data_IF_715047758428
#
_entry.id   IF_715047758428
#
_cell.length_a   1.000
_cell.length_b   1.000
_cell.length_c   1.000
_cell.angle_alpha   90.00
_cell.angle_beta   90.00
_cell.angle_gamma   90.00
#
_symmetry.space_group_name_H-M   'P 1'
#
loop_
_entity.id
_entity.type
_entity.pdbx_description
1 polymer ?
#
# COMPACT_ATOMS: atom_id res chain seq x y z
N UNK A 1 1.66 4.02 -6.37
CA UNK A 1 2.19 4.92 -5.56
C UNK A 1 3.70 4.96 -4.67
N UNK A 2 4.04 5.69 -4.31
CA UNK A 2 5.47 5.81 -2.78
C UNK A 2 4.73 6.02 -1.85
N UNK A 3 3.46 6.59 -2.11
CA UNK A 3 3.40 7.49 -0.34
C UNK A 3 1.94 6.69 0.02
N UNK A 4 1.14 7.17 1.27
CA UNK A 4 -0.08 6.61 1.52
C UNK A 4 -0.51 7.86 1.88
N UNK A 5 -1.59 8.22 2.00
CA UNK A 5 -2.14 10.30 2.41
C UNK A 5 -2.95 9.62 2.75
N UNK A 6 -3.07 10.05 4.32
CA UNK A 6 -4.26 10.48 5.64
C UNK A 6 -5.10 11.84 5.02
N UNK A 7 -6.73 11.79 4.77
CA UNK A 7 -7.28 12.92 4.99
C UNK A 7 -8.23 12.89 5.54
N UNK A 8 -8.70 13.34 6.68
CA UNK A 8 -9.40 13.83 8.08
C UNK A 8 -10.32 14.82 7.71
N UNK A 9 -11.59 14.16 8.21
CA UNK A 9 -12.72 14.73 7.49
C UNK A 9 -13.77 14.88 8.60
N UNK A 10 -14.04 15.74 9.39
CA UNK A 10 -14.97 16.02 10.91
C UNK A 10 -15.67 17.37 10.31
N UNK A 11 -17.59 16.81 10.44
CA UNK A 11 -18.48 17.33 10.21
C UNK A 11 -18.27 18.52 9.52
N UNK A 12 -17.77 17.72 7.79
CA UNK A 12 -17.98 18.16 6.62
C UNK A 12 -16.46 19.02 6.57
N UNK A 13 -15.48 18.74 7.18
CA UNK A 13 -14.49 19.96 7.13
C UNK A 13 -13.56 19.03 7.38
N UNK A 14 -12.17 19.59 6.22
CA UNK A 14 -10.65 18.86 6.60
C UNK A 14 -10.18 19.04 7.40
N UNK A 15 -9.38 18.31 8.21
CA UNK A 15 -8.62 18.68 9.83
C UNK A 15 -7.64 18.35 9.37
N UNK A 16 -6.61 18.35 8.19
CA UNK A 16 -5.44 17.91 7.41
C UNK A 16 -4.71 19.56 7.72
N UNK A 17 -3.40 19.63 8.48
CA UNK A 17 -2.67 20.85 8.47
C UNK A 17 -1.95 20.80 7.39
N UNK A 18 -1.24 19.40 7.06
CA UNK A 18 0.16 19.88 5.69
C UNK A 18 -0.51 20.90 4.63
N UNK A 19 0.89 21.55 4.56
CA UNK A 19 1.45 22.64 3.19
C UNK A 19 2.36 21.92 2.66
N UNK A 20 2.93 20.72 2.96
CA UNK A 20 4.05 20.36 2.19
C UNK A 20 4.32 19.03 2.97
N UNK A 21 5.46 17.77 2.22
CA UNK A 21 5.45 16.20 2.49
C UNK A 21 6.45 16.21 3.85
N UNK A 22 7.36 17.20 4.39
CA UNK A 22 7.92 17.13 5.89
C UNK A 22 6.68 17.56 6.83
N UNK A 23 5.55 18.72 6.24
CA UNK A 23 4.81 18.67 7.10
C UNK A 23 3.58 17.80 7.59
N UNK A 24 3.65 16.91 6.24
CA UNK A 24 2.76 15.46 6.54
C UNK A 24 3.14 14.42 6.92
N UNK A 25 4.46 14.77 6.97
CA UNK A 25 5.40 13.22 7.91
C UNK A 25 5.53 13.41 9.40
N UNK A 26 5.44 14.98 9.56
CA UNK A 26 5.42 15.17 10.93
C UNK A 26 4.15 15.42 11.83
N UNK A 27 3.08 15.57 11.03
CA UNK A 27 1.94 15.28 11.25
C UNK A 27 1.37 13.84 10.97
N UNK A 28 1.79 13.22 10.80
CA UNK A 28 1.55 11.55 10.35
C UNK A 28 0.08 11.40 8.89
N UNK A 29 0.06 12.75 8.41
CA UNK A 29 -0.79 13.06 7.17
C UNK A 29 -0.59 12.70 6.01
N UNK A 30 0.97 12.21 5.76
CA UNK A 30 1.92 11.35 5.01
C UNK A 30 3.15 10.17 5.77
N UNK A 31 2.51 8.58 4.89
CA UNK A 31 3.98 8.23 5.01
C UNK A 31 4.69 7.86 3.67
N UNK A 32 5.94 7.70 3.60
CA UNK A 32 6.19 6.96 2.38
C UNK A 32 6.16 5.61 2.63
N UNK A 33 5.01 5.55 1.89
CA UNK A 33 5.50 3.81 1.76
C UNK A 33 3.89 3.98 0.78
N UNK A 34 3.92 2.97 0.16
CA UNK A 34 2.88 2.97 -1.12
C UNK A 34 3.09 1.64 -1.51
N UNK A 35 1.92 0.82 -2.27
CA UNK A 35 1.54 -0.53 -2.50
C UNK A 35 2.67 -0.83 -3.71
N UNK A 36 2.78 -0.25 -4.40
CA UNK A 36 4.03 -0.29 -6.01
C UNK A 36 5.30 0.10 -5.79
N UNK A 37 5.91 1.58 -5.13
CA UNK A 37 7.05 1.56 -6.10
C UNK A 37 8.08 1.79 -4.81
N UNK A 38 7.06 1.41 -3.27
CA UNK A 38 8.36 1.18 -2.69
C UNK A 38 9.42 0.23 -2.93
N UNK A 39 10.53 0.52 -2.05
CA UNK A 39 11.81 -0.50 -2.25
C UNK A 39 11.54 -1.50 -0.93
N UNK A 40 11.27 -2.69 -0.76
CA UNK A 40 11.18 -3.38 0.31
C UNK A 40 12.36 -3.34 1.45
N UNK A 41 13.59 -3.22 1.29
CA UNK A 41 14.13 -2.57 2.31
C UNK A 41 14.10 -1.66 2.86
N UNK A 42 13.02 -0.82 2.40
CA UNK A 42 12.57 0.93 2.82
C UNK A 42 11.69 0.28 4.54
N UNK A 43 11.34 -0.88 4.23
CA UNK A 43 10.55 -1.24 5.27
C UNK A 43 10.81 -2.04 6.72
N UNK A 44 12.05 -2.93 6.06
CA UNK A 44 12.30 -4.00 7.18
C UNK A 44 14.16 -4.03 6.35
N UNK A 45 15.04 -4.83 7.59
CA UNK A 45 16.62 -5.10 6.99
C UNK A 45 16.84 -6.18 7.32
N UNK A 46 15.81 -6.92 8.18
CA UNK A 46 15.46 -8.44 8.30
C UNK A 46 14.05 -8.94 8.71
N UNK A 47 14.31 -10.44 8.24
CA UNK A 47 12.77 -11.13 9.14
C UNK A 47 13.09 -12.70 9.40
N UNK A 48 12.35 -12.37 10.43
CA UNK A 48 12.79 -13.83 11.13
C UNK A 48 11.26 -14.85 10.91
N UNK A 49 11.78 -15.84 10.20
CA UNK A 49 11.36 -16.85 10.18
C UNK A 49 11.90 -18.39 10.04
N UNK A 50 10.96 -19.09 10.54
CA UNK A 50 11.27 -20.66 10.76
C UNK A 50 12.80 -20.72 11.45
N UNK A 51 12.89 -20.00 12.42
CA UNK A 51 13.98 -19.31 13.53
C UNK A 51 15.32 -19.65 12.71
N UNK A 52 14.92 -18.88 11.37
CA UNK A 52 16.41 -18.20 10.34
C UNK A 52 16.16 -16.93 10.58
N UNK A 53 16.78 -15.77 10.54
CA UNK A 53 17.56 -14.86 9.65
C UNK A 53 17.68 -14.12 8.78
N UNK A 54 16.67 -14.19 7.64
CA UNK A 54 16.54 -13.55 6.64
C UNK A 54 17.32 -11.79 6.24
N UNK A 55 18.20 -11.06 6.01
CA UNK A 55 18.81 -9.99 5.68
C UNK A 55 18.32 -9.76 4.46
N UNK A 56 18.33 -8.52 4.15
CA UNK A 56 17.42 -7.72 2.82
C UNK A 56 18.67 -7.37 2.68
N UNK A 57 18.59 -7.41 1.46
CA UNK A 57 19.92 -6.53 0.66
C UNK A 57 19.59 -5.21 0.07
N UNK A 58 19.97 -3.77 0.53
CA UNK A 58 19.83 -2.86 0.94
C UNK A 58 19.83 -1.97 -0.71
N UNK A 59 19.46 -3.09 -1.62
CA UNK A 59 19.24 -2.16 -3.21
C UNK A 59 17.67 -2.46 -3.43
N UNK A 60 17.60 -1.96 -4.52
CA UNK A 60 16.51 -1.83 -5.33
C UNK A 60 15.97 -2.85 -6.06
N UNK A 61 16.53 -4.25 -5.72
CA UNK A 61 15.74 -5.05 -6.54
C UNK A 61 14.81 -5.70 -7.15
N UNK A 62 13.73 -4.88 -5.71
CA UNK A 62 12.22 -5.42 -6.08
C UNK A 62 11.81 -4.50 -5.07
N UNK A 63 10.27 -4.24 -5.28
CA UNK A 63 9.33 -3.24 -4.90
C UNK A 63 8.03 -3.87 -4.12
N UNK A 64 7.32 -3.02 -3.51
CA UNK A 64 5.99 -3.38 -3.25
C UNK A 64 5.13 -4.18 -4.07
N UNK A 65 5.19 -3.61 -5.19
CA UNK A 65 4.45 -4.08 -6.73
C UNK A 65 5.06 -5.59 -6.46
N UNK A 66 6.07 -5.78 -6.53
CA UNK A 66 6.39 -7.60 -6.47
C UNK A 66 5.72 -8.00 -5.39
N UNK A 67 5.31 -7.64 -4.32
CA UNK A 67 5.16 -8.42 -2.92
C UNK A 67 3.72 -8.20 -3.35
N UNK A 68 2.86 -7.28 -4.00
CA UNK A 68 1.28 -7.15 -3.84
C UNK A 68 0.88 -7.82 -4.84
N UNK A 69 1.96 -8.32 -6.11
CA UNK A 69 1.67 -9.53 -7.21
C UNK A 69 1.97 -10.76 -6.79
N UNK A 70 2.82 -10.97 -6.10
CA UNK A 70 3.45 -12.76 -5.63
C UNK A 70 2.12 -13.14 -4.43
N UNK A 71 1.23 -11.51 -3.95
CA UNK A 71 0.15 -11.76 -3.07
C UNK A 71 -1.40 -11.77 -3.90
N UNK A 72 -1.21 -11.50 -4.84
CA UNK A 72 -2.45 -11.30 -5.49
C UNK A 72 -3.12 -10.13 -5.49
N UNK A 73 -2.80 -9.02 -4.38
CA UNK A 73 -3.19 -7.66 -4.12
C UNK A 73 -3.23 -6.77 -5.41
N UNK A 74 -2.06 -6.99 -6.26
CA UNK A 74 -2.39 -6.01 -7.67
C UNK A 74 -2.12 -6.66 -8.70
N UNK A 75 -2.32 -6.44 -10.20
CA UNK A 75 -2.31 -7.38 -11.58
C UNK A 75 -1.49 -6.07 -12.17
N UNK A 76 -0.16 -7.39 -13.38
CA UNK A 76 0.74 -6.36 -13.99
C UNK A 76 -0.12 -5.39 -14.80
N UNK A 77 -1.59 -5.14 -14.90
CA UNK A 77 -2.28 -3.85 -15.89
C UNK A 77 -2.43 -2.61 -14.27
N UNK A 78 -2.28 -3.16 -13.12
CA UNK A 78 -2.38 -2.23 -12.31
C UNK A 78 -0.50 -1.17 -12.12
N UNK A 79 0.15 -1.83 -13.00
CA UNK A 79 1.16 -1.34 -11.82
C UNK A 79 2.24 -0.56 -13.74
N UNK A 80 2.49 1.17 -13.80
CA UNK A 80 2.55 2.22 -14.72
C UNK A 80 4.07 2.37 -14.73
N UNK A 81 4.56 1.99 -13.40
CA UNK A 81 6.05 2.26 -13.28
C UNK A 81 6.97 0.93 -13.52
N UNK A 82 7.92 1.18 -14.53
CA UNK A 82 9.43 0.53 -14.91
C UNK A 82 9.63 -0.49 -13.44
N UNK A 83 9.54 -1.94 -13.74
CA UNK A 83 10.39 -2.74 -12.68
C UNK A 83 12.00 -2.23 -12.10
N UNK A 84 12.79 -2.87 -11.26
CA UNK A 84 13.92 -2.27 -10.65
C UNK A 84 14.85 -3.49 -11.84
N UNK A 85 14.25 -4.00 -13.09
CA UNK A 85 15.34 -4.85 -13.53
C UNK A 85 14.83 -4.36 -15.15
N UNK A 86 13.83 -3.75 -15.33
CA UNK A 86 13.45 -3.56 -16.49
C UNK A 86 12.76 -4.65 -17.01
N UNK A 87 12.56 -5.39 -16.29
CA UNK A 87 11.63 -6.82 -16.78
C UNK A 87 10.10 -6.19 -16.67
N UNK A 88 9.25 -7.42 -16.94
CA UNK A 88 7.44 -7.25 -16.94
C UNK A 88 7.58 -7.55 -15.62
N UNK A 89 6.33 -7.13 -15.33
CA UNK A 89 5.62 -7.27 -13.97
C UNK A 89 4.87 -8.82 -13.60
N UNK A 90 5.21 -9.41 -14.62
CA UNK A 90 4.89 -10.84 -14.37
C UNK A 90 5.15 -11.55 -12.96
N UNK A 91 3.99 -12.74 -12.68
CA UNK A 91 4.58 -13.28 -11.70
C UNK A 91 6.07 -14.17 -10.93
N UNK A 92 6.21 -14.32 -11.95
CA UNK A 92 7.88 -14.96 -12.56
C UNK A 92 8.70 -14.27 -11.96
N UNK A 93 8.62 -12.98 -12.66
CA UNK A 93 9.49 -12.27 -12.78
C UNK A 93 9.72 -11.64 -10.81
N UNK A 94 8.69 -10.86 -10.40
CA UNK A 94 8.45 -10.87 -9.43
C UNK A 94 9.05 -11.39 -8.34
N UNK A 95 9.10 -13.06 -8.50
CA UNK A 95 9.37 -13.81 -7.35
C UNK A 95 10.97 -14.13 -7.53
N UNK A 96 11.62 -13.96 -8.68
CA UNK A 96 13.08 -13.56 -9.24
C UNK A 96 13.72 -12.25 -8.70
N UNK A 97 12.59 -11.02 -8.89
CA UNK A 97 13.34 -9.89 -8.07
C UNK A 97 13.39 -9.58 -6.45
N UNK A 98 12.22 -10.69 -5.91
CA UNK A 98 11.99 -10.60 -4.42
C UNK A 98 13.24 -11.70 -4.11
N UNK A 99 13.57 -12.55 -4.79
CA UNK A 99 14.68 -13.86 -4.41
C UNK A 99 15.91 -12.91 -4.15
N UNK A 100 15.98 -11.99 -5.66
CA UNK A 100 17.22 -11.21 -5.17
C UNK A 100 17.58 -10.35 -4.00
N UNK A 101 16.69 -9.83 -3.79
CA UNK A 101 16.53 -8.84 -2.53
C UNK A 101 16.84 -9.50 -0.90
N UNK A 102 16.66 -10.80 -1.20
CA UNK A 102 17.61 -11.96 -0.18
C UNK A 102 18.65 -12.70 -0.40
N UNK A 103 19.49 -12.29 -1.29
CA UNK A 103 20.46 -12.89 -1.80
C UNK A 103 20.49 -14.25 -2.51
N UNK A 104 19.51 -14.93 -3.17
CA UNK A 104 19.68 -16.03 -4.11
C UNK A 104 18.95 -15.62 -4.67
N UNK A 105 19.16 -16.99 -5.54
CA UNK A 105 18.19 -16.98 -7.30
C UNK A 105 16.97 -17.88 -6.63
N UNK A 106 15.99 -17.34 -7.74
CA UNK A 106 14.78 -18.04 -7.52
C UNK A 106 14.80 -19.17 -8.46
N UNK A 107 14.25 -20.39 -7.58
CA UNK A 107 14.00 -21.99 -8.28
C UNK A 107 12.74 -22.20 -7.83
N UNK A 108 11.70 -23.24 -8.10
CA UNK A 108 10.14 -23.49 -7.85
C UNK A 108 10.26 -23.99 -6.73
N UNK A 109 11.41 -24.72 -5.98
CA UNK A 109 11.08 -25.50 -4.17
C UNK A 109 11.53 -24.34 -3.47
N UNK A 110 11.77 -22.84 -3.80
CA UNK A 110 11.65 -21.58 -2.79
C UNK A 110 10.14 -21.01 -2.59
N UNK A 111 9.81 -21.51 -3.93
CA UNK A 111 8.25 -20.48 -3.84
C UNK A 111 7.33 -20.12 -2.94
N UNK A 112 7.38 -21.38 -1.95
CA UNK A 112 6.47 -21.29 -0.54
C UNK A 112 7.01 -20.59 0.61
N UNK A 113 8.19 -20.74 0.47
CA UNK A 113 9.42 -19.48 1.06
C UNK A 113 9.21 -18.45 0.73
N UNK A 114 9.34 -18.07 -0.52
CA UNK A 114 9.70 -16.41 -0.94
C UNK A 114 8.08 -16.05 -0.48
N UNK A 115 6.63 -16.65 -0.78
CA UNK A 115 5.34 -16.31 -0.21
C UNK A 115 5.35 -15.66 1.08
N UNK A 116 5.87 -16.53 1.85
CA UNK A 116 6.20 -16.33 3.43
C UNK A 116 7.05 -14.90 3.51
N UNK A 117 7.70 -15.10 3.44
CA UNK A 117 8.66 -14.03 3.26
C UNK A 117 8.10 -12.01 2.68
N UNK A 118 7.14 -12.67 1.48
CA UNK A 118 6.14 -11.35 1.23
C UNK A 118 4.84 -11.06 1.96
N UNK A 119 4.58 -12.39 2.60
CA UNK A 119 3.44 -12.02 3.98
C UNK A 119 4.06 -11.28 5.14
N UNK A 120 5.07 -11.42 5.79
CA UNK A 120 5.77 -11.00 6.62
C UNK A 120 5.84 -9.29 6.30
N UNK A 121 6.55 -9.00 4.78
CA UNK A 121 6.83 -7.78 4.37
C UNK A 121 5.45 -6.62 4.25
N UNK A 122 4.33 -7.21 3.70
CA UNK A 122 3.17 -6.97 3.78
C UNK A 122 2.82 -6.96 4.67
N UNK A 123 2.47 -7.25 6.05
CA UNK A 123 1.97 -7.49 7.52
C UNK A 123 2.78 -5.98 8.27
N UNK A 124 4.02 -6.13 8.02
CA UNK A 124 4.68 -4.75 8.16
C UNK A 124 4.43 -3.46 7.47
N UNK A 125 4.05 -3.17 6.56
CA UNK A 125 3.67 -2.08 5.64
C UNK A 125 1.93 -1.98 6.17
N UNK A 126 1.08 -3.03 6.30
CA UNK A 126 -0.28 -3.32 7.07
C UNK A 126 0.13 -2.24 8.46
N UNK A 127 0.59 -2.96 9.40
CA UNK A 127 1.00 -2.43 10.73
C UNK A 127 0.80 -0.77 10.87
N UNK A 128 1.92 -0.21 9.80
CA UNK A 128 2.55 0.84 9.71
C UNK A 128 1.32 1.97 9.15
N UNK A 129 0.46 0.95 8.05
CA UNK A 129 -0.72 2.09 7.86
C UNK A 129 -1.41 2.07 8.99
N UNK A 130 -2.11 0.71 9.72
CA UNK A 130 -2.82 0.36 10.98
C UNK A 130 -2.80 1.52 11.85
N UNK A 131 -1.27 1.38 12.40
CA UNK A 131 -0.72 2.47 13.36
C UNK A 131 -1.10 3.92 13.39
N UNK A 132 -0.92 4.15 11.93
CA UNK A 132 -1.25 6.04 11.24
C UNK A 132 -2.88 6.35 12.07
N UNK A 133 -3.88 5.49 11.41
CA UNK A 133 -4.77 5.25 11.32
C UNK A 133 -5.40 5.36 12.64
N UNK A 134 -4.79 4.50 13.38
CA UNK A 134 -5.57 4.42 14.69
C UNK A 134 -4.75 5.81 16.08
N UNK A 135 -3.92 6.54 15.46
CA UNK A 135 -3.22 7.71 15.85
C UNK A 135 -4.74 9.05 15.46
N UNK A 136 -4.72 8.65 14.07
CA UNK A 136 -5.64 9.69 13.78
C UNK A 136 -6.95 9.46 14.24
N UNK A 137 -7.62 8.85 14.79
CA UNK A 137 -8.59 7.95 14.61
C UNK A 137 -8.52 8.77 16.05
N UNK A 138 -7.97 8.15 16.98
CA UNK A 138 -7.92 8.68 18.83
C UNK A 138 -7.71 10.47 18.39
N UNK A 139 -7.01 10.70 17.84
CA UNK A 139 -7.08 12.44 17.63
C UNK A 139 -8.17 13.04 17.29
N UNK A 140 -8.97 12.47 16.46
CA UNK A 140 -9.85 13.41 15.80
C UNK A 140 -10.90 13.25 16.45
N UNK A 141 -11.23 11.63 16.49
CA UNK A 141 -12.62 10.91 16.70
C UNK A 141 -13.04 10.43 18.16
N UNK A 142 -11.90 10.38 19.23
CA UNK A 142 -11.99 10.18 20.62
C UNK A 142 -13.02 9.04 21.06
N UNK A 143 -13.08 7.95 20.43
CA UNK A 143 -14.15 6.72 20.73
C UNK A 143 -15.60 6.92 20.05
N UNK A 144 -15.81 7.94 18.82
CA UNK A 144 -16.65 8.03 18.33
C UNK A 144 -16.56 6.90 17.19
N UNK A 145 -17.57 6.50 15.92
CA UNK A 145 -17.47 6.08 14.66
C UNK A 145 -17.33 6.88 13.90
N UNK A 146 -16.04 5.90 13.21
CA UNK A 146 -15.42 6.52 11.90
C UNK A 146 -15.73 5.54 10.97
N UNK A 147 -15.58 6.45 9.68
CA UNK A 147 -15.88 5.23 8.30
C UNK A 147 -14.29 6.12 7.64
N UNK A 148 -13.96 4.56 7.05
CA UNK A 148 -12.00 4.47 6.89
C UNK A 148 -13.17 4.67 4.71
N UNK A 149 -12.36 5.19 4.21
CA UNK A 149 -13.13 5.33 2.33
C UNK A 149 -11.30 4.81 2.22
N UNK A 150 -11.04 4.19 1.05
CA UNK A 150 -9.31 4.03 0.69
C UNK A 150 -10.00 4.58 -1.01
N UNK A 151 -9.03 4.97 -1.43
CA UNK A 151 -8.49 5.66 -2.66
C UNK A 151 -7.32 5.16 -3.40
N UNK A 152 -7.90 5.34 -4.76
CA UNK A 152 -6.33 4.69 -5.35
C UNK A 152 -6.01 3.30 -5.35
N UNK A 153 -4.52 3.06 -5.75
CA UNK A 153 -3.80 1.40 -6.21
C UNK A 153 -4.21 0.72 -4.40
N UNK A 154 -4.00 1.46 -3.95
CA UNK A 154 -3.86 0.70 -2.89
C UNK A 154 -5.28 0.09 -1.67
N UNK A 155 -6.31 0.65 -2.27
CA UNK A 155 -7.85 0.94 -1.80
C UNK A 155 -8.09 -0.74 -1.49
N UNK A 156 -7.83 -1.99 -2.18
CA UNK A 156 -8.28 -3.12 -1.63
C UNK A 156 -7.52 -3.41 -0.79
N UNK A 157 -6.01 -2.87 -0.15
CA UNK A 157 -5.41 -3.13 0.35
C UNK A 157 -5.81 -2.52 1.88
N UNK A 158 -6.10 -1.32 2.15
CA UNK A 158 -7.18 -0.50 2.41
C UNK A 158 -8.18 -1.44 3.44
N UNK A 159 -8.92 -1.82 2.44
CA UNK A 159 -10.41 -2.39 2.45
C UNK A 159 -9.93 -4.20 2.97
N UNK A 160 -9.27 -4.67 3.06
CA UNK A 160 -8.34 -5.87 4.02
C UNK A 160 -8.23 -5.62 5.09
N UNK A 161 -7.55 -4.10 5.35
CA UNK A 161 -7.46 -3.44 6.83
C UNK A 161 -8.03 -3.57 7.48
N UNK A 162 -9.03 -2.58 6.91
CA UNK A 162 -10.79 -2.25 7.60
C UNK A 162 -11.46 -3.47 8.18
N UNK A 163 -11.48 -4.79 7.49
CA UNK A 163 -11.71 -5.98 7.70
C UNK A 163 -11.30 -6.62 8.78
N UNK A 164 -9.72 -6.76 8.38
CA UNK A 164 -8.97 -7.30 9.61
C UNK A 164 -9.42 -6.86 11.24
N UNK A 165 -9.56 -5.97 11.22
CA UNK A 165 -9.33 -4.75 12.15
C UNK A 165 -10.85 -4.42 12.57
N UNK A 166 -11.86 -4.66 11.93
CA UNK A 166 -13.11 -4.32 12.10
C UNK A 166 -13.50 -2.91 12.03
N UNK A 167 -13.05 -2.03 11.40
CA UNK A 167 -13.57 -0.93 10.86
C UNK A 167 -14.60 -0.19 10.11
N UNK A 168 -15.08 0.50 9.97
CA UNK A 168 -16.41 0.71 8.68
C UNK A 168 -15.94 0.85 7.45
N UNK A 169 -15.55 0.42 6.54
CA UNK A 169 -15.21 0.98 5.34
C UNK A 169 -16.62 1.19 4.39
N UNK A 170 -16.18 2.29 3.61
CA UNK A 170 -16.91 2.86 2.19
C UNK A 170 -15.71 2.89 0.98
N UNK A 171 -16.45 1.87 -0.08
CA UNK A 171 -15.99 2.40 -1.28
C UNK A 171 -16.01 3.28 -2.06
N UNK A 172 -15.23 4.09 -2.62
CA UNK A 172 -15.42 5.25 -3.20
C UNK A 172 -16.61 4.97 -4.58
N UNK A 173 -16.38 3.62 -4.92
CA UNK A 173 -16.90 3.43 -6.03
C UNK A 173 -18.66 3.70 -5.78
N UNK A 174 -18.71 3.28 -3.95
CA UNK A 174 -20.73 3.51 -4.05
C UNK A 174 -20.92 4.62 -3.74
N UNK A 175 -20.23 5.25 -3.56
CA UNK A 175 -20.24 7.21 -2.96
C UNK A 175 -20.52 7.61 -4.26
N UNK A 176 -19.92 7.57 -5.07
CA UNK A 176 -20.26 8.51 -6.80
C UNK A 176 -21.01 7.62 -7.68
N UNK A 177 -21.76 6.83 -6.86
CA UNK A 177 -22.98 5.98 -7.54
C UNK A 177 -22.57 5.77 -9.58
N UNK A 178 -21.53 5.60 -9.67
CA UNK A 178 -21.02 5.36 -10.75
C UNK A 178 -21.75 4.76 -12.12
N UNK A 179 -22.75 5.60 -12.87
CA UNK A 179 -23.62 5.58 -14.60
C UNK A 179 -22.20 6.22 -15.29
N UNK A 180 -20.86 6.23 -14.51
CA UNK A 180 -20.38 6.96 -15.70
C UNK A 180 -18.77 6.68 -16.00
N UNK A 181 -18.01 5.62 -15.25
CA UNK A 181 -16.93 4.74 -15.44
C UNK A 181 -17.00 3.50 -15.17
N UNK A 182 -15.94 2.55 -15.68
CA UNK A 182 -15.19 1.28 -14.96
C UNK A 182 -15.43 1.91 -13.86
N UNK A 183 -15.77 1.35 -12.35
CA UNK A 183 -15.44 1.49 -11.22
C UNK A 183 -13.86 1.53 -10.51
N UNK A 184 -12.97 0.47 -11.00
CA UNK A 184 -11.73 0.70 -10.95
C UNK A 184 -10.72 1.44 -11.57
N UNK A 185 -11.13 2.01 -12.54
CA UNK A 185 -10.22 2.89 -13.70
C UNK A 185 -10.81 4.57 -12.31
N UNK A 186 -12.00 4.67 -11.53
CA UNK A 186 -12.33 6.18 -11.27
C UNK A 186 -11.66 5.76 -10.09
N UNK A 187 -11.29 4.79 -9.13
CA UNK A 187 -10.43 4.91 -7.97
C UNK A 187 -9.08 4.88 -8.07
N UNK A 188 -8.26 4.66 -9.39
CA UNK A 188 -7.27 4.48 -9.15
C UNK A 188 -6.97 6.03 -9.71
N UNK A 189 -7.71 6.79 -10.77
CA UNK A 189 -7.53 8.15 -11.11
C UNK A 189 -8.52 8.73 -9.88
N UNK A 190 -8.87 8.77 -9.63
CA UNK A 190 -9.51 9.71 -8.60
C UNK A 190 -9.24 11.04 -8.19
N UNK A 191 -7.41 11.44 -8.10
CA UNK A 191 -7.55 12.58 -7.77
C UNK A 191 -7.32 13.66 -8.88
N UNK A 192 -7.03 13.01 -10.17
CA UNK A 192 -7.59 13.78 -11.60
C UNK A 192 -8.56 14.11 -12.11
N UNK A 193 -9.36 13.19 -11.30
CA UNK A 193 -11.29 12.93 -11.55
C UNK A 193 -11.72 14.12 -10.86
N UNK A 194 -11.22 14.30 -9.82
CA UNK A 194 -11.76 15.72 -8.50
C UNK A 194 -11.12 17.05 -9.43
N UNK A 195 -9.56 16.98 -9.77
CA UNK A 195 -9.50 18.07 -10.35
C UNK A 195 -10.20 18.43 -11.45
N UNK A 196 -10.76 17.73 -12.58
CA UNK A 196 -10.98 17.57 -13.66
C UNK A 196 -12.35 18.50 -13.08
N UNK A 197 -13.51 18.41 -12.17
CA UNK A 197 -14.52 18.50 -11.93
C UNK A 197 -14.71 19.88 -10.94
N UNK A 198 -13.19 20.56 -10.42
CA UNK A 198 -13.08 21.87 -10.14
C UNK A 198 -12.40 22.75 -10.67
N UNK A 199 -12.39 22.67 -12.32
CA UNK A 199 -11.79 23.14 -13.16
C UNK A 199 -13.03 23.48 -13.80
#
# INVERSE_FOLDING_TARGET
STTCDFSIIKNGKIQNRRTSDIDGMFTKELLYTGCSRTPIYAHINEIMFRNKIYSIIPESFSSMSDINIILGNLSKGDIYSKSADGSSHSLLQSYKRVSRSFGFDYDRSKRNLIYSLCLKIYDIQFKLIDKTLCFHSEKYFKHSNFVVIGLGLGSKIICNMCKKNRYDYLDIRDILNSTIVNGDYLSNLFPAFVLNRLS
#
